data_IF_823406802565
#
_entry.id   IF_823406802565
#
_cell.length_a   1.000
_cell.length_b   1.000
_cell.length_c   1.000
_cell.angle_alpha   90.00
_cell.angle_beta   90.00
_cell.angle_gamma   90.00
#
_symmetry.space_group_name_H-M   'P 1'
#
loop_
_entity.id
_entity.type
_entity.pdbx_description
1 polymer ?
#
# COMPACT_ATOMS: atom_id res chain seq x y z
N UNK A 1 26.10 -35.07 27.74
CA UNK A 1 25.47 -36.03 28.59
C UNK A 1 24.31 -35.78 27.90
N UNK A 2 23.58 -36.76 27.29
CA UNK A 2 21.89 -36.39 27.18
C UNK A 2 21.23 -37.02 28.68
N UNK A 3 20.26 -35.90 29.08
CA UNK A 3 19.87 -36.49 30.48
C UNK A 3 18.89 -37.42 30.28
N UNK A 4 18.77 -38.38 30.16
CA UNK A 4 18.11 -39.30 30.15
C UNK A 4 16.86 -39.19 31.11
N UNK A 5 16.98 -38.54 32.21
CA UNK A 5 15.95 -38.58 33.51
C UNK A 5 15.89 -37.08 33.26
N UNK A 6 15.58 -36.01 32.13
CA UNK A 6 14.83 -34.86 32.44
C UNK A 6 13.75 -34.85 31.84
N UNK A 7 12.78 -34.22 32.68
CA UNK A 7 11.05 -33.52 32.83
C UNK A 7 11.45 -31.96 31.93
N UNK A 8 10.68 -31.67 30.43
CA UNK A 8 10.69 -30.56 30.19
C UNK A 8 9.34 -30.55 30.11
N UNK A 9 8.90 -29.54 30.63
CA UNK A 9 7.24 -28.97 30.51
C UNK A 9 6.89 -27.86 30.18
N UNK A 10 6.51 -27.37 29.11
CA UNK A 10 5.70 -26.09 28.62
C UNK A 10 4.58 -26.03 29.10
N UNK A 11 4.25 -24.93 29.61
CA UNK A 11 2.82 -24.71 30.24
C UNK A 11 2.61 -23.41 29.96
N UNK A 12 1.13 -23.25 29.17
CA UNK A 12 0.64 -21.38 28.87
C UNK A 12 -0.01 -21.28 30.61
N UNK A 13 0.59 -20.36 31.36
CA UNK A 13 -0.25 -19.96 32.49
C UNK A 13 -1.33 -19.38 31.99
N UNK A 14 -2.54 -18.92 33.19
CA UNK A 14 -3.82 -17.94 33.17
C UNK A 14 -3.14 -16.60 32.91
N UNK A 15 -2.06 -16.35 32.82
CA UNK A 15 -1.81 -14.90 32.57
C UNK A 15 -1.29 -14.73 30.82
N UNK A 16 -1.71 -15.76 30.36
CA UNK A 16 -1.32 -15.83 29.12
C UNK A 16 0.49 -15.96 28.84
N UNK A 17 1.42 -15.68 29.71
CA UNK A 17 2.73 -16.51 29.83
C UNK A 17 2.79 -17.71 29.78
N UNK A 18 4.05 -18.14 29.38
CA UNK A 18 4.39 -19.19 29.05
C UNK A 18 6.06 -19.78 30.24
N UNK A 19 5.19 -20.66 31.16
CA UNK A 19 6.40 -21.34 32.12
C UNK A 19 7.08 -22.14 31.42
N UNK A 20 8.78 -22.03 31.56
CA UNK A 20 9.12 -23.71 31.29
C UNK A 20 9.85 -24.14 32.25
N UNK A 21 9.32 -25.22 32.90
CA UNK A 21 10.10 -26.04 33.73
C UNK A 21 11.27 -27.05 33.17
N UNK A 22 12.75 -27.20 33.57
CA UNK A 22 13.41 -27.90 33.20
C UNK A 22 13.84 -28.56 34.79
N UNK A 23 13.77 -30.28 34.87
CA UNK A 23 14.34 -30.77 35.92
C UNK A 23 14.82 -32.02 35.71
N UNK A 24 15.89 -32.13 36.08
CA UNK A 24 16.94 -33.39 35.74
C UNK A 24 17.05 -33.84 37.19
N UNK A 25 17.42 -35.14 37.56
CA UNK A 25 18.31 -35.74 38.26
C UNK A 25 19.61 -35.89 37.87
N UNK A 26 20.90 -35.33 39.07
CA UNK A 26 22.22 -36.10 39.04
C UNK A 26 22.35 -37.32 38.88
N UNK A 27 23.09 -38.03 38.35
CA UNK A 27 23.47 -39.28 39.03
C UNK A 27 24.09 -39.30 39.90
N UNK A 28 24.06 -41.00 40.63
CA UNK A 28 23.72 -41.26 41.97
C UNK A 28 25.46 -40.95 42.42
N UNK A 29 26.09 -41.45 41.48
CA UNK A 29 27.94 -41.24 41.71
C UNK A 29 28.25 -39.93 41.78
N UNK A 30 27.49 -38.65 41.87
CA UNK A 30 27.87 -37.68 41.85
C UNK A 30 27.29 -36.87 42.98
N UNK A 31 28.16 -36.92 43.82
CA UNK A 31 27.82 -36.12 45.33
C UNK A 31 27.43 -35.06 45.62
N UNK A 32 28.43 -33.71 44.93
CA UNK A 32 28.19 -32.05 44.58
C UNK A 32 28.80 -32.12 42.96
N UNK A 33 27.64 -31.48 42.98
CA UNK A 33 28.00 -30.64 41.78
C UNK A 33 27.52 -29.25 41.13
N UNK A 34 28.28 -28.59 40.09
CA UNK A 34 27.58 -27.18 39.51
C UNK A 34 26.96 -26.67 38.39
N UNK A 35 25.79 -26.51 38.39
CA UNK A 35 25.03 -26.79 36.54
C UNK A 35 25.44 -25.50 36.37
N UNK A 36 26.19 -24.87 35.03
CA UNK A 36 26.73 -23.94 34.55
C UNK A 36 25.57 -24.08 33.61
N UNK A 37 24.26 -22.81 32.71
CA UNK A 37 23.91 -22.27 31.86
C UNK A 37 24.68 -21.42 31.17
N UNK A 38 24.97 -21.45 30.23
CA UNK A 38 25.71 -21.17 29.11
C UNK A 38 24.86 -19.75 28.38
N UNK A 39 23.51 -20.20 27.96
CA UNK A 39 22.87 -19.34 27.52
C UNK A 39 21.09 -20.10 27.41
N UNK A 40 20.46 -19.35 27.65
CA UNK A 40 18.91 -19.67 26.95
C UNK A 40 18.76 -19.17 25.94
N UNK A 41 18.15 -19.57 24.63
CA UNK A 41 18.18 -19.38 23.77
C UNK A 41 16.28 -19.70 23.29
N UNK A 42 15.65 -18.41 22.96
CA UNK A 42 13.85 -18.76 22.73
C UNK A 42 14.14 -18.40 21.02
N UNK A 43 13.56 -19.64 20.45
CA UNK A 43 13.27 -18.97 18.92
C UNK A 43 11.78 -19.17 18.43
N UNK A 44 11.17 -18.52 17.40
CA UNK A 44 9.97 -18.81 17.47
C UNK A 44 10.04 -19.87 15.84
N UNK A 45 9.11 -20.29 15.26
CA UNK A 45 8.68 -21.30 14.20
C UNK A 45 9.35 -20.12 12.64
N UNK A 46 9.52 -19.12 12.90
CA UNK A 46 10.57 -18.39 11.71
C UNK A 46 11.60 -17.69 12.02
N UNK A 47 12.42 -18.13 12.98
CA UNK A 47 13.60 -18.36 13.08
C UNK A 47 14.18 -16.58 14.00
N UNK A 48 13.33 -16.18 14.51
CA UNK A 48 13.38 -14.84 15.18
C UNK A 48 14.27 -15.53 17.20
N UNK A 49 15.25 -15.28 17.20
CA UNK A 49 15.79 -15.64 18.03
C UNK A 49 15.76 -14.47 19.63
N UNK A 50 15.36 -14.87 20.82
CA UNK A 50 15.87 -13.70 21.68
C UNK A 50 16.85 -14.40 22.39
N UNK A 51 18.12 -14.21 23.00
CA UNK A 51 19.42 -14.98 23.70
C UNK A 51 19.32 -13.73 24.79
N UNK A 52 19.45 -14.72 25.97
CA UNK A 52 19.24 -14.25 27.35
C UNK A 52 20.41 -14.97 28.11
N UNK A 53 21.26 -14.30 29.05
CA UNK A 53 22.60 -14.04 29.73
C UNK A 53 21.88 -13.94 31.06
N UNK A 54 21.63 -14.94 31.86
CA UNK A 54 21.28 -14.96 33.09
C UNK A 54 22.46 -14.52 34.14
N UNK A 55 21.51 -13.53 34.70
CA UNK A 55 22.08 -12.30 36.16
C UNK A 55 21.66 -12.96 37.31
N UNK A 56 23.06 -13.09 38.08
CA UNK A 56 22.83 -13.83 39.63
C UNK A 56 22.34 -12.91 40.67
N UNK A 57 21.10 -12.84 41.16
CA UNK A 57 21.12 -12.45 42.76
C UNK A 57 20.70 -13.28 43.91
N UNK A 58 21.33 -12.70 44.83
CA UNK A 58 21.17 -13.57 45.92
C UNK A 58 21.39 -15.06 45.86
N UNK A 59 22.57 -15.81 44.58
CA UNK A 59 22.33 -17.14 44.88
C UNK A 59 21.36 -17.73 44.67
N UNK A 60 20.35 -17.04 44.29
CA UNK A 60 18.85 -17.85 43.65
C UNK A 60 19.03 -17.79 41.87
N UNK A 61 19.50 -18.64 41.17
CA UNK A 61 18.73 -18.47 39.69
C UNK A 61 17.32 -18.29 39.35
N UNK A 62 16.79 -16.64 39.65
CA UNK A 62 15.50 -16.11 39.33
C UNK A 62 15.50 -15.88 37.72
N UNK A 63 15.88 -16.72 37.02
CA UNK A 63 15.45 -16.35 35.55
C UNK A 63 13.89 -15.89 34.86
N UNK A 64 12.91 -15.39 34.92
CA UNK A 64 12.02 -14.37 34.98
C UNK A 64 12.23 -13.63 33.45
N UNK A 65 12.30 -14.45 32.39
CA UNK A 65 12.19 -13.39 31.34
C UNK A 65 10.64 -13.43 30.43
N UNK A 66 10.74 -12.48 29.98
CA UNK A 66 9.82 -12.12 29.28
C UNK A 66 9.83 -12.14 27.88
N UNK A 67 9.42 -13.08 26.85
CA UNK A 67 9.11 -13.23 25.60
C UNK A 67 8.05 -12.54 24.96
N UNK A 68 8.54 -11.50 24.75
CA UNK A 68 7.74 -10.57 23.52
C UNK A 68 7.64 -10.63 22.05
N UNK A 69 6.46 -11.43 21.85
CA UNK A 69 6.66 -12.19 20.75
C UNK A 69 6.45 -10.97 19.51
N UNK A 70 8.05 -9.93 18.95
CA UNK A 70 7.49 -9.35 17.91
C UNK A 70 7.42 -10.22 16.62
N UNK A 71 5.61 -10.26 16.56
CA UNK A 71 5.87 -10.67 15.01
C UNK A 71 6.18 -9.73 14.27
N UNK A 72 6.68 -10.74 13.41
CA UNK A 72 7.86 -10.10 12.12
C UNK A 72 6.74 -9.20 11.73
N UNK A 73 7.58 -7.53 11.25
CA UNK A 73 6.76 -7.01 10.63
C UNK A 73 6.62 -7.67 8.71
N UNK A 74 5.57 -8.31 8.29
CA UNK A 74 5.37 -8.78 7.41
C UNK A 74 4.73 -7.45 6.18
N UNK A 75 5.32 -7.79 5.51
CA UNK A 75 5.32 -6.94 3.63
C UNK A 75 3.43 -7.28 3.50
N UNK A 76 2.89 -5.57 3.09
CA UNK A 76 1.46 -5.68 2.40
C UNK A 76 1.92 -5.23 1.23
N UNK A 77 0.44 -5.54 0.51
CA UNK A 77 0.07 -5.29 -0.92
C UNK A 77 -0.47 -3.78 -0.62
N UNK A 78 -0.62 -3.28 -1.56
CA UNK A 78 -1.93 -2.21 -2.11
C UNK A 78 -2.15 -2.28 -3.27
N UNK A 79 -3.40 -2.40 -3.21
CA UNK A 79 -4.09 -2.19 -5.00
C UNK A 79 -4.08 -0.95 -5.50
N UNK A 80 -3.82 -0.61 -7.25
CA UNK A 80 -3.43 0.67 -7.32
C UNK A 80 -4.84 1.47 -6.93
N UNK A 81 -4.11 2.69 -6.60
CA UNK A 81 -5.54 3.77 -5.79
C UNK A 81 -5.55 5.37 -6.95
N UNK A 82 -6.75 5.62 -7.63
CA UNK A 82 -7.22 6.54 -8.29
C UNK A 82 -7.51 7.77 -7.53
N UNK A 83 -7.64 8.82 -8.36
CA UNK A 83 -7.92 10.29 -8.03
C UNK A 83 -9.15 10.14 -7.83
N UNK A 84 -10.13 9.36 -8.08
CA UNK A 84 -11.61 8.81 -7.92
C UNK A 84 -11.91 8.12 -6.43
N UNK A 85 -10.91 6.88 -6.15
CA UNK A 85 -11.04 6.23 -5.04
C UNK A 85 -11.38 6.79 -3.66
N UNK A 86 -12.70 6.23 -3.83
CA UNK A 86 -12.66 6.49 -2.22
C UNK A 86 -12.35 5.46 -0.87
N UNK A 87 -11.39 4.49 -1.51
CA UNK A 87 -10.91 3.26 -0.04
C UNK A 87 -9.65 2.85 -1.01
N UNK A 88 -8.45 2.67 -0.06
CA UNK A 88 -7.39 1.53 -0.43
C UNK A 88 -7.80 0.06 0.01
N UNK A 89 -7.81 -0.80 -0.76
CA UNK A 89 -7.49 -2.11 -0.93
C UNK A 89 -6.25 -2.94 -0.73
N UNK A 90 -5.90 -3.70 -0.27
CA UNK A 90 -5.16 -4.88 -0.60
C UNK A 90 -4.69 -5.81 0.21
N UNK A 91 -3.41 -6.86 0.95
CA UNK A 91 -3.06 -7.69 1.05
C UNK A 91 -2.36 -7.65 2.73
N UNK A 92 -2.49 -7.92 3.83
CA UNK A 92 -1.46 -8.05 4.93
C UNK A 92 -1.94 -9.29 5.63
N UNK A 93 -0.93 -9.28 6.74
CA UNK A 93 -1.22 -10.53 7.64
C UNK A 93 -2.79 -9.98 8.79
N UNK A 94 -2.97 -10.93 9.07
CA UNK A 94 -4.39 -11.00 9.67
C UNK A 94 -4.70 -10.78 10.57
N UNK A 95 -5.12 -9.88 11.87
CA UNK A 95 -4.72 -9.28 12.85
C UNK A 95 -3.72 -8.02 13.10
N UNK A 96 -3.63 -7.85 11.95
CA UNK A 96 -2.90 -6.68 11.72
C UNK A 96 -3.95 -5.11 11.83
N UNK A 97 -3.34 -4.05 12.11
CA UNK A 97 -4.32 -2.46 11.78
C UNK A 97 -3.53 -1.67 10.55
N UNK A 98 -3.87 -1.44 9.33
CA UNK A 98 -3.47 -0.50 8.55
C UNK A 98 -3.85 0.55 8.72
N UNK A 99 -2.88 1.81 8.74
CA UNK A 99 -3.09 3.37 8.49
C UNK A 99 -2.59 3.98 7.05
N UNK A 100 -3.19 5.21 7.00
CA UNK A 100 -2.82 5.73 5.47
C UNK A 100 -2.34 7.44 5.89
N UNK A 101 -1.78 7.77 5.53
CA UNK A 101 -1.02 8.97 5.92
C UNK A 101 -1.24 9.97 4.53
N UNK A 102 -1.42 11.15 4.49
CA UNK A 102 -1.12 12.02 3.63
C UNK A 102 -0.25 13.30 4.15
N UNK A 103 0.84 13.84 3.38
CA UNK A 103 0.96 15.01 4.04
C UNK A 103 1.40 14.90 5.66
N UNK A 104 1.60 13.97 6.33
CA UNK A 104 1.55 13.99 7.49
C UNK A 104 -0.11 13.45 8.50
N UNK A 105 -0.70 13.75 7.71
CA UNK A 105 -2.23 13.96 8.75
C UNK A 105 -3.05 12.68 8.05
N UNK A 106 -3.40 11.66 9.18
CA UNK A 106 -3.90 10.09 9.19
C UNK A 106 -4.97 10.59 8.40
N UNK A 107 -5.70 9.69 7.27
CA UNK A 107 -6.66 9.63 5.82
C UNK A 107 -7.43 8.84 6.09
N UNK A 108 -7.05 7.10 6.67
CA UNK A 108 -7.65 6.32 6.81
C UNK A 108 -7.36 5.01 7.51
N UNK A 109 -8.35 4.43 8.13
CA UNK A 109 -7.46 2.98 9.00
C UNK A 109 -8.19 1.96 8.90
N UNK A 110 -7.55 0.85 9.13
CA UNK A 110 -8.32 -0.54 8.71
C UNK A 110 -7.95 -1.89 9.55
N UNK A 111 -9.05 -2.87 10.15
CA UNK A 111 -8.32 -3.91 10.05
C UNK A 111 -8.18 -4.40 9.27
N UNK A 112 -7.41 -5.86 9.61
CA UNK A 112 -6.59 -6.54 8.29
C UNK A 112 -7.41 -7.71 8.80
N UNK A 113 -8.57 -8.83 8.21
CA UNK A 113 -9.26 -9.71 8.54
C UNK A 113 -9.13 -10.84 7.47
N UNK A 114 -8.83 -11.98 7.77
CA UNK A 114 -8.48 -13.01 6.70
C UNK A 114 -7.26 -12.51 4.81
N UNK A 115 -6.17 -12.23 5.72
CA UNK A 115 -4.85 -11.35 4.80
C UNK A 115 -5.43 -10.46 4.06
N UNK A 116 -6.80 -9.81 4.44
CA UNK A 116 -7.04 -8.57 3.16
C UNK A 116 -7.41 -7.89 3.97
N UNK A 117 -7.49 -5.89 3.55
CA UNK A 117 -7.86 -4.95 4.72
C UNK A 117 -9.01 -4.04 3.06
N UNK A 118 -9.98 -3.13 3.95
CA UNK A 118 -10.22 -2.35 3.04
C UNK A 118 -10.92 -0.87 3.84
N UNK A 119 -9.78 0.20 3.49
CA UNK A 119 -9.71 1.04 4.26
C UNK A 119 -10.91 2.07 3.47
N UNK A 120 -11.31 2.88 4.38
CA UNK A 120 -12.28 3.59 3.87
C UNK A 120 -11.22 5.21 3.60
N UNK A 121 -11.61 6.23 2.52
CA UNK A 121 -10.62 7.07 2.10
C UNK A 121 -11.22 8.33 1.70
N UNK A 122 -10.51 9.68 2.21
CA UNK A 122 -11.57 10.84 1.08
C UNK A 122 -10.47 10.80 -0.35
N UNK A 123 -10.99 11.16 -0.85
CA UNK A 123 -10.85 11.42 -2.73
C UNK A 123 -9.44 11.97 -2.29
N UNK A 124 -8.30 11.55 -2.99
CA UNK A 124 -6.96 11.87 -3.47
C UNK A 124 -6.93 12.76 -4.55
N UNK A 125 -5.81 13.71 -4.64
CA UNK A 125 -5.69 14.58 -5.88
C UNK A 125 -4.57 13.34 -6.46
N UNK A 126 -4.78 13.22 -7.86
CA UNK A 126 -3.92 12.79 -9.09
C UNK A 126 -2.35 13.13 -8.22
N UNK A 127 -1.19 12.43 -8.35
CA UNK A 127 -0.44 11.93 -8.13
C UNK A 127 0.39 12.59 -6.28
N UNK A 128 -0.58 12.83 -5.99
CA UNK A 128 -0.74 12.59 -4.58
C UNK A 128 0.62 11.12 -3.78
N UNK A 129 0.99 11.46 -2.88
CA UNK A 129 1.95 9.89 -2.26
C UNK A 129 1.10 9.73 -0.30
N UNK A 130 0.92 8.86 -0.74
CA UNK A 130 -0.11 7.77 0.62
C UNK A 130 0.97 7.37 1.29
N UNK A 131 1.37 7.51 2.21
CA UNK A 131 2.12 6.30 3.06
C UNK A 131 1.32 6.04 3.79
N UNK A 132 1.37 4.67 3.65
CA UNK A 132 1.16 3.25 4.09
C UNK A 132 1.54 2.59 5.51
N UNK A 133 1.32 1.97 6.33
CA UNK A 133 1.80 1.07 7.39
C UNK A 133 1.21 0.12 8.00
N UNK A 134 1.42 -1.27 8.33
CA UNK A 134 0.72 -2.04 9.53
C UNK A 134 1.29 -1.56 10.87
N UNK A 135 0.14 -1.64 12.01
CA UNK A 135 0.74 -1.86 13.63
C UNK A 135 -0.23 -3.37 13.88
N UNK A 136 0.57 -4.06 14.63
CA UNK A 136 -0.12 -5.27 15.23
C UNK A 136 -0.58 -5.17 16.76
N UNK A 137 -1.19 -6.10 17.39
CA UNK A 137 -1.53 -5.33 18.94
C UNK A 137 -0.18 -4.92 19.55
N UNK A 138 0.73 -5.46 19.65
CA UNK A 138 1.98 -5.30 20.28
C UNK A 138 2.71 -3.49 19.97
N UNK A 139 1.64 -3.21 19.47
CA UNK A 139 2.13 -1.70 18.92
C UNK A 139 3.42 -1.85 17.65
N UNK A 140 4.11 -2.45 17.24
CA UNK A 140 5.12 -2.46 16.44
C UNK A 140 4.56 -2.40 15.61
N UNK A 141 5.36 -1.63 14.37
CA UNK A 141 5.02 -0.54 13.06
C UNK A 141 5.86 -1.59 11.89
N UNK A 142 5.31 -1.21 10.64
CA UNK A 142 5.88 -2.12 9.76
C UNK A 142 6.78 -0.53 9.24
N UNK A 143 7.51 -1.33 8.19
CA UNK A 143 7.72 -0.47 6.97
C UNK A 143 6.95 0.51 6.43
N UNK A 144 7.37 1.93 6.00
CA UNK A 144 6.12 2.35 5.56
C UNK A 144 6.55 2.14 3.70
N UNK A 145 5.17 1.87 3.42
CA UNK A 145 5.63 1.70 2.44
C UNK A 145 4.47 3.26 1.09
N UNK A 146 5.53 4.06 0.28
CA UNK A 146 4.72 5.17 -0.29
C UNK A 146 4.11 4.41 -1.41
N UNK A 147 2.44 4.98 -2.10
CA UNK A 147 1.91 5.12 -3.30
C UNK A 147 2.50 6.31 -3.81
N UNK A 148 2.08 5.67 -5.72
CA UNK A 148 1.40 7.30 -6.31
C UNK A 148 -0.15 6.98 -6.30
N UNK A 149 -0.96 8.16 -6.41
CA UNK A 149 -2.51 8.25 -6.25
C UNK A 149 -2.35 8.23 -8.06
N UNK A 150 -2.65 7.37 -9.19
CA UNK A 150 -2.62 7.21 -10.51
C UNK A 150 -3.71 8.64 -10.35
N UNK A 151 -3.81 8.84 -11.40
CA UNK A 151 -4.94 10.12 -12.72
C UNK A 151 -5.33 9.13 -13.51
N UNK A 152 -7.06 8.88 -12.93
CA UNK A 152 -7.76 8.19 -14.28
C UNK A 152 -9.25 9.02 -14.53
N UNK A 153 -8.83 10.45 -13.71
CA UNK A 153 -10.52 11.23 -14.48
C UNK A 153 -9.82 11.90 -16.02
N UNK A 154 -10.54 11.26 -16.44
CA UNK A 154 -10.85 11.59 -17.96
C UNK A 154 -10.99 13.43 -18.09
N UNK A 155 -10.39 14.36 -18.81
CA UNK A 155 -10.90 15.72 -19.36
C UNK A 155 -12.50 15.60 -19.83
N UNK A 156 -13.09 16.53 -19.25
CA UNK A 156 -14.28 17.13 -19.99
C UNK A 156 -13.85 17.23 -21.42
N UNK A 157 -15.27 17.29 -22.14
CA UNK A 157 -15.35 16.90 -23.38
C UNK A 157 -14.87 18.01 -24.05
N UNK A 158 -14.32 18.40 -25.17
CA UNK A 158 -13.76 19.97 -25.90
C UNK A 158 -14.97 20.85 -26.33
N UNK A 159 -14.73 21.50 -26.50
CA UNK A 159 -16.21 22.64 -27.10
C UNK A 159 -16.01 23.30 -29.15
N UNK A 160 -16.69 23.32 -29.83
CA UNK A 160 -16.46 24.32 -31.08
C UNK A 160 -16.96 25.37 -30.75
N UNK A 161 -15.68 26.52 -30.77
CA UNK A 161 -16.47 27.90 -31.09
C UNK A 161 -16.49 28.25 -32.20
N UNK A 162 -15.53 27.79 -33.01
CA UNK A 162 -15.41 28.65 -34.70
C UNK A 162 -14.59 26.71 -35.84
N UNK A 163 -15.73 26.69 -36.63
CA UNK A 163 -15.45 26.12 -37.92
C UNK A 163 -14.99 26.62 -39.07
N UNK A 164 -14.03 27.21 -39.21
CA UNK A 164 -13.25 27.81 -40.73
C UNK A 164 -12.81 26.31 -41.66
N UNK A 165 -12.65 26.61 -42.86
CA UNK A 165 -12.27 25.38 -43.79
C UNK A 165 -11.04 25.36 -43.29
N UNK A 166 -9.99 25.37 -42.96
CA UNK A 166 -8.74 25.46 -42.15
C UNK A 166 -8.26 25.30 -41.08
N UNK A 167 -9.24 25.48 -40.03
CA UNK A 167 -8.79 25.63 -38.47
C UNK A 167 -10.23 25.25 -38.08
N UNK A 168 -9.98 24.94 -36.77
CA UNK A 168 -11.36 24.62 -35.72
C UNK A 168 -10.67 24.89 -34.56
N UNK A 169 -11.57 25.79 -33.72
CA UNK A 169 -10.84 26.41 -32.81
C UNK A 169 -11.83 26.34 -31.40
N UNK A 170 -11.94 26.08 -30.38
CA UNK A 170 -12.50 25.82 -28.81
C UNK A 170 -12.06 26.06 -27.87
N UNK A 171 -12.76 25.30 -27.25
CA UNK A 171 -12.14 25.77 -25.38
C UNK A 171 -12.32 23.54 -25.11
N UNK A 172 -11.17 23.43 -24.28
CA UNK A 172 -11.12 22.02 -23.95
C UNK A 172 -10.47 22.50 -22.48
N UNK A 173 -9.87 21.41 -21.59
CA UNK A 173 -8.88 21.76 -20.54
C UNK A 173 -7.47 21.84 -20.67
N UNK A 174 -7.19 22.56 -19.60
CA UNK A 174 -5.67 22.93 -20.06
C UNK A 174 -4.60 22.04 -20.26
N UNK A 175 -3.57 22.10 -20.83
CA UNK A 175 -2.77 20.96 -21.32
C UNK A 175 -3.05 19.63 -22.08
N UNK A 176 -4.60 19.55 -22.29
CA UNK A 176 -5.30 18.29 -22.80
C UNK A 176 -4.59 18.86 -24.39
N UNK A 177 -4.30 17.35 -25.08
CA UNK A 177 -4.82 17.48 -26.42
C UNK A 177 -6.39 16.96 -27.06
N UNK A 178 -6.22 18.01 -28.12
CA UNK A 178 -7.55 18.04 -28.62
C UNK A 178 -7.16 17.09 -29.87
N UNK A 179 -8.37 16.22 -30.34
CA UNK A 179 -7.51 15.26 -31.64
C UNK A 179 -9.06 15.68 -32.33
N UNK A 180 -8.79 16.16 -33.61
CA UNK A 180 -9.83 15.58 -34.68
C UNK A 180 -9.83 14.52 -35.86
N UNK A 181 -10.99 13.65 -35.92
CA UNK A 181 -11.05 12.61 -36.85
C UNK A 181 -12.01 13.00 -38.02
N UNK A 182 -11.73 12.06 -39.27
CA UNK A 182 -12.65 11.33 -40.03
C UNK A 182 -13.12 10.40 -39.68
N UNK A 183 -14.17 9.56 -39.52
CA UNK A 183 -13.72 7.73 -39.82
C UNK A 183 -12.59 7.58 -38.75
N UNK A 184 -11.61 6.59 -38.98
CA UNK A 184 -10.79 6.45 -38.01
C UNK A 184 -9.45 7.39 -38.89
N UNK A 185 -9.23 8.17 -39.66
CA UNK A 185 -8.60 8.83 -40.25
C UNK A 185 -8.39 10.38 -39.30
N UNK A 186 -7.27 10.56 -38.68
CA UNK A 186 -7.02 11.69 -37.64
C UNK A 186 -6.19 12.86 -38.67
N UNK A 187 -7.15 13.82 -38.67
CA UNK A 187 -7.17 14.88 -39.46
C UNK A 187 -5.90 16.07 -38.70
N UNK A 188 -6.41 16.10 -37.65
CA UNK A 188 -5.23 17.32 -36.70
C UNK A 188 -5.68 17.06 -35.34
N UNK A 189 -4.32 17.76 -34.78
CA UNK A 189 -4.61 17.80 -32.81
C UNK A 189 -4.11 19.12 -32.83
N UNK A 190 -4.49 19.57 -31.60
CA UNK A 190 -3.88 20.68 -31.07
C UNK A 190 -3.86 20.67 -29.18
N UNK A 191 -2.37 21.05 -29.13
CA UNK A 191 -2.88 21.23 -27.10
C UNK A 191 -3.17 22.62 -26.20
N UNK A 192 -4.42 22.08 -25.42
CA UNK A 192 -4.92 23.51 -25.02
C UNK A 192 -4.09 24.25 -24.23
N UNK A 193 -4.43 25.36 -24.57
CA UNK A 193 -3.52 26.64 -24.26
C UNK A 193 -3.87 27.16 -22.67
N UNK A 194 -2.50 27.69 -21.88
CA UNK A 194 -2.97 28.76 -20.62
C UNK A 194 -4.42 28.93 -19.99
N UNK A 195 -5.08 29.50 -21.20
CA UNK A 195 -6.43 30.18 -21.73
C UNK A 195 -7.47 29.16 -21.41
N UNK A 196 -7.03 27.71 -21.32
CA UNK A 196 -8.14 26.64 -22.22
C UNK A 196 -8.66 27.31 -23.44
N UNK A 197 -7.99 27.19 -24.33
CA UNK A 197 -8.73 27.54 -26.09
C UNK A 197 -7.58 26.99 -26.41
N UNK A 198 -8.06 26.38 -28.25
CA UNK A 198 -7.00 25.20 -28.92
C UNK A 198 -7.62 25.74 -30.39
N UNK A 199 -6.84 25.81 -31.12
CA UNK A 199 -6.78 25.91 -32.43
C UNK A 199 -6.27 24.57 -33.64
N UNK A 200 -6.95 23.70 -33.94
CA UNK A 200 -6.55 22.76 -34.72
C UNK A 200 -6.70 23.15 -36.27
N UNK A 201 -5.30 22.91 -36.82
CA UNK A 201 -5.46 23.20 -38.25
C UNK A 201 -5.07 21.80 -38.97
N UNK A 202 -6.65 22.07 -40.24
CA UNK A 202 -6.82 20.87 -41.08
C UNK A 202 -6.78 21.19 -42.49
N UNK A 203 -6.85 19.94 -43.25
CA UNK A 203 -7.23 20.12 -44.73
C UNK A 203 -8.54 20.62 -44.92
N UNK A 204 -8.74 20.90 -46.01
CA UNK A 204 -10.22 21.37 -46.10
C UNK A 204 -11.57 20.19 -46.41
N UNK A 205 -12.42 20.46 -45.71
CA UNK A 205 -13.36 19.20 -45.76
C UNK A 205 -14.93 19.31 -46.52
N UNK A 206 -15.41 18.12 -46.91
CA UNK A 206 -16.21 18.28 -47.96
C UNK A 206 -17.59 18.90 -46.85
N UNK A 207 -18.88 19.56 -47.36
CA UNK A 207 -20.03 19.94 -46.75
C UNK A 207 -20.60 18.55 -46.13
N UNK A 208 -21.18 18.87 -45.11
CA UNK A 208 -21.90 17.03 -44.61
C UNK A 208 -20.81 16.16 -43.82
N UNK A 209 -19.71 16.36 -44.36
CA UNK A 209 -18.58 15.49 -43.99
C UNK A 209 -18.87 15.38 -41.92
N UNK A 210 -18.84 14.14 -41.25
CA UNK A 210 -18.74 14.03 -40.08
C UNK A 210 -17.51 13.90 -39.09
N UNK A 211 -16.86 14.59 -38.58
CA UNK A 211 -16.13 14.99 -37.65
C UNK A 211 -16.33 14.48 -35.83
N UNK A 212 -15.29 13.91 -35.90
CA UNK A 212 -15.43 13.36 -34.60
C UNK A 212 -13.82 13.85 -33.45
N UNK A 213 -14.80 14.70 -32.11
CA UNK A 213 -13.36 15.28 -31.40
C UNK A 213 -13.18 14.46 -30.02
N UNK A 214 -12.42 14.48 -29.80
CA UNK A 214 -12.15 14.54 -28.41
C UNK A 214 -10.89 14.66 -27.59
N UNK A 215 -10.53 14.85 -26.33
CA UNK A 215 -9.41 15.23 -25.59
C UNK A 215 -8.55 13.96 -25.18
N UNK A 216 -7.52 14.20 -24.61
CA UNK A 216 -6.73 13.75 -23.69
C UNK A 216 -5.83 13.98 -23.00
N UNK A 217 -5.62 14.03 -21.82
CA UNK A 217 -5.01 14.68 -21.14
C UNK A 217 -3.57 14.05 -20.78
N UNK A 218 -2.64 15.18 -19.77
CA UNK A 218 -1.13 14.27 -19.73
C UNK A 218 -1.03 12.48 -18.99
N UNK A 219 -1.96 12.04 -18.53
CA UNK A 219 -2.39 10.73 -17.96
C UNK A 219 -2.50 9.51 -18.93
N UNK A 220 -2.97 10.38 -19.96
CA UNK A 220 -3.92 9.76 -21.41
C UNK A 220 -5.30 9.47 -21.10
N UNK A 221 -6.20 9.94 -19.84
CA UNK A 221 -7.36 9.66 -20.02
C UNK A 221 -8.03 10.19 -21.08
N UNK A 222 -8.96 9.55 -22.07
CA UNK A 222 -9.98 10.34 -23.10
C UNK A 222 -11.41 10.66 -22.64
N UNK A 223 -11.76 12.01 -23.25
CA UNK A 223 -12.57 12.75 -22.91
C UNK A 223 -13.80 11.42 -23.72
N UNK A 224 -15.11 11.78 -23.41
CA UNK A 224 -16.36 11.44 -24.03
C UNK A 224 -15.73 12.30 -25.74
N UNK A 225 -16.70 11.47 -26.86
CA UNK A 225 -16.08 12.44 -28.10
C UNK A 225 -17.47 13.15 -28.32
N UNK A 226 -16.87 14.15 -28.90
CA UNK A 226 -17.98 15.26 -29.76
C UNK A 226 -18.00 15.12 -31.48
N UNK A 227 -19.38 14.95 -31.55
CA UNK A 227 -19.59 14.65 -33.35
C UNK A 227 -20.06 16.24 -33.73
N UNK A 228 -19.48 16.62 -35.21
CA UNK A 228 -19.78 17.70 -35.42
C UNK A 228 -19.79 17.51 -37.27
N UNK A 229 -20.62 18.10 -38.06
CA UNK A 229 -20.65 18.75 -39.12
C UNK A 229 -20.17 19.10 -39.90
N UNK A 230 -19.55 19.60 -40.76
CA UNK A 230 -18.87 20.50 -41.70
C UNK A 230 -20.05 21.16 -42.48
N UNK A 231 -20.16 22.62 -41.97
CA UNK A 231 -21.28 23.45 -42.49
C UNK A 231 -21.12 23.57 -43.72
#
# INVERSE_FOLDING_TARGET
MQFTHSTRTLTLLDNGNWQVKFQFKLPDYIKTGVVNIDQILAADKYGNEMRYDPVYANNQLNCQFKVERTENIQTFSVDPVADFSTEIRGKASSGMTMYAYVNGKKIGQASVIDGKYFMKIPKQLANSKIQLYTVNKYKNKSKVVTITVLDRTAPKKPTVSKMAPRTISGKGEKGSIVYIYKGSTKLGSATVNSKGTYAINIRPQKKGTTLVMYAKDKAKNKSASIKIKVK
#
